data_IF_542669619871
#
_entry.id   IF_542669619871
#
_cell.length_a   1.000
_cell.length_b   1.000
_cell.length_c   1.000
_cell.angle_alpha   90.00
_cell.angle_beta   90.00
_cell.angle_gamma   90.00
#
_symmetry.space_group_name_H-M   'P 1'
#
loop_
_entity.id
_entity.type
_entity.pdbx_description
1 polymer ?
#
# COMPACT_ATOMS: atom_id res chain seq x y z
N UNK A 1 11.30 -16.19 6.84
CA UNK A 1 10.84 -16.66 5.42
C UNK A 1 9.92 -15.62 5.23
N UNK A 2 10.05 -15.91 3.85
CA UNK A 2 9.40 -14.55 2.96
C UNK A 2 8.63 -14.97 2.49
N UNK A 3 6.99 -14.39 2.31
CA UNK A 3 6.11 -14.84 1.92
C UNK A 3 5.30 -13.90 0.84
N UNK A 4 6.16 -12.45 1.29
CA UNK A 4 5.76 -11.14 0.88
C UNK A 4 7.08 -11.13 -0.56
N UNK A 5 6.50 -10.31 -1.34
CA UNK A 5 7.50 -9.58 -2.44
C UNK A 5 7.12 -7.64 -2.35
N UNK A 6 8.25 -7.37 -2.39
CA UNK A 6 7.88 -5.70 -2.41
C UNK A 6 7.74 -5.86 -4.36
N UNK A 7 6.69 -4.68 -4.76
CA UNK A 7 6.59 -4.81 -5.80
C UNK A 7 6.66 -3.18 -6.28
N UNK A 8 6.87 -1.90 -5.61
CA UNK A 8 6.78 -0.95 -5.94
C UNK A 8 6.26 0.70 -4.60
N UNK A 9 7.56 1.35 -4.28
CA UNK A 9 7.47 2.35 -3.39
C UNK A 9 7.95 3.68 -4.36
N UNK A 10 7.03 4.52 -3.34
CA UNK A 10 6.99 5.92 -3.87
C UNK A 10 7.20 6.10 -2.42
N UNK A 11 8.50 7.97 -2.58
CA UNK A 11 8.06 8.47 -1.16
C UNK A 11 8.37 10.18 -1.58
N UNK A 12 8.52 10.34 -0.67
CA UNK A 12 8.50 12.45 -0.81
C UNK A 12 8.12 12.93 0.92
N UNK A 13 7.50 13.95 0.54
CA UNK A 13 7.32 15.49 1.18
C UNK A 13 6.12 15.24 1.41
N UNK A 14 5.38 15.43 2.68
CA UNK A 14 4.08 15.80 2.54
C UNK A 14 3.56 17.17 2.97
N UNK A 15 3.54 18.00 2.18
CA UNK A 15 3.05 19.68 2.04
C UNK A 15 4.29 20.30 1.94
N UNK A 16 5.13 19.88 1.16
CA UNK A 16 5.97 21.13 0.48
C UNK A 16 6.06 21.07 -1.02
N UNK A 17 7.08 21.82 -1.88
CA UNK A 17 6.63 22.48 -2.87
C UNK A 17 6.19 21.15 -3.65
N UNK A 18 5.48 21.47 -4.68
CA UNK A 18 5.05 20.77 -5.84
C UNK A 18 5.98 19.53 -6.83
N UNK A 19 6.99 20.55 -6.83
CA UNK A 19 8.18 19.28 -7.34
C UNK A 19 8.37 18.64 -6.70
N UNK A 20 8.88 18.49 -5.10
CA UNK A 20 9.64 17.19 -4.67
C UNK A 20 8.30 17.00 -3.62
N UNK A 21 7.20 17.01 -3.82
CA UNK A 21 6.17 16.73 -2.83
C UNK A 21 5.24 15.53 -3.36
N UNK A 22 4.85 14.38 -2.29
CA UNK A 22 4.23 13.84 -2.78
C UNK A 22 2.57 14.28 -2.50
N UNK A 23 2.00 14.37 -3.16
CA UNK A 23 0.61 14.89 -3.41
C UNK A 23 -0.42 13.98 -3.36
N UNK A 24 -1.90 14.38 -2.72
CA UNK A 24 -2.85 13.25 -3.27
C UNK A 24 -2.87 12.60 -4.21
N UNK A 25 -2.61 13.77 -5.21
CA UNK A 25 -2.49 13.05 -6.57
C UNK A 25 -2.20 11.72 -6.62
N UNK A 26 -0.74 11.98 -6.14
CA UNK A 26 0.40 10.74 -7.05
C UNK A 26 0.37 9.49 -5.65
N UNK A 27 -0.30 9.97 -4.70
CA UNK A 27 -1.03 8.53 -3.62
C UNK A 27 -2.05 7.96 -5.12
N UNK A 28 -2.90 8.71 -4.97
CA UNK A 28 -4.31 8.27 -5.97
C UNK A 28 -3.55 7.41 -6.93
N UNK A 29 -2.54 7.99 -7.80
CA UNK A 29 -1.73 7.12 -8.72
C UNK A 29 -1.37 6.07 -8.20
N UNK A 30 -0.48 6.01 -7.35
CA UNK A 30 0.49 4.75 -7.29
C UNK A 30 -0.50 3.66 -6.42
N UNK A 31 -1.67 4.03 -5.83
CA UNK A 31 -3.09 3.03 -5.31
C UNK A 31 -3.60 2.63 -6.50
N UNK A 32 -3.86 3.51 -7.55
CA UNK A 32 -4.69 2.76 -8.76
C UNK A 32 -3.46 1.77 -9.33
N UNK A 33 -2.82 2.01 -9.98
CA UNK A 33 -1.66 1.50 -10.73
C UNK A 33 -1.30 0.12 -10.17
N UNK A 34 -1.14 0.42 -8.31
CA UNK A 34 -0.77 -1.33 -7.81
C UNK A 34 -2.37 -2.17 -7.89
N UNK A 35 -3.51 -1.49 -7.71
CA UNK A 35 -4.46 -2.42 -7.67
C UNK A 35 -4.83 -3.10 -9.06
N UNK A 36 -4.62 -2.72 -9.98
CA UNK A 36 -4.82 -2.85 -11.53
C UNK A 36 -3.45 -3.69 -11.78
N UNK A 37 -2.41 -3.68 -11.35
CA UNK A 37 -0.92 -4.65 -11.30
C UNK A 37 -1.75 -5.90 -10.54
N UNK A 38 -2.37 -5.81 -9.70
CA UNK A 38 -2.56 -7.49 -8.71
C UNK A 38 -3.78 -7.69 -9.93
N UNK A 39 -4.90 -6.66 -10.00
CA UNK A 39 -6.27 -7.31 -11.02
C UNK A 39 -5.91 -8.30 -12.07
N UNK A 40 -4.61 -7.59 -13.02
CA UNK A 40 -4.35 -8.23 -14.15
C UNK A 40 -3.12 -9.83 -13.84
N UNK A 41 -3.21 -9.94 -12.43
CA UNK A 41 -3.29 -11.43 -11.54
C UNK A 41 -4.27 -12.51 -11.30
N UNK A 42 -5.70 -11.82 -11.32
CA UNK A 42 -6.71 -12.35 -10.82
C UNK A 42 -8.19 -12.01 -11.43
N UNK A 43 -8.29 -11.80 -12.93
CA UNK A 43 -9.10 -11.50 -13.55
C UNK A 43 -10.67 -11.48 -12.65
N UNK A 44 -11.26 -10.90 -12.52
CA UNK A 44 -12.56 -11.11 -12.37
C UNK A 44 -12.93 -11.39 -10.52
N UNK A 45 -11.50 -11.32 -10.12
CA UNK A 45 -11.61 -11.72 -8.57
C UNK A 45 -11.59 -10.59 -7.61
N UNK A 46 -12.60 -10.27 -6.67
CA UNK A 46 -12.66 -9.10 -5.81
C UNK A 46 -11.38 -8.48 -4.95
N UNK A 47 -10.62 -7.98 -4.70
CA UNK A 47 -9.41 -8.15 -4.64
C UNK A 47 -9.56 -7.36 -2.60
N UNK A 48 -8.58 -7.68 -1.91
CA UNK A 48 -8.80 -7.79 -0.41
C UNK A 48 -6.84 -7.35 -0.20
N UNK A 49 -6.72 -5.93 -0.13
CA UNK A 49 -5.72 -5.40 0.33
C UNK A 49 -5.78 -4.55 1.92
N UNK A 50 -4.55 -4.97 2.08
CA UNK A 50 -3.93 -4.30 3.71
C UNK A 50 -3.23 -3.93 3.58
N UNK A 51 -3.93 -2.57 4.56
CA UNK A 51 -3.23 -1.24 4.72
C UNK A 51 -2.54 -1.11 6.24
N UNK A 52 -1.74 -0.83 6.51
CA UNK A 52 -0.62 -0.50 7.46
C UNK A 52 0.22 0.84 7.34
N UNK A 53 0.42 1.64 8.45
CA UNK A 53 1.29 2.41 9.02
C UNK A 53 2.10 2.89 10.25
N UNK A 54 3.11 3.26 9.70
CA UNK A 54 4.21 3.31 10.78
C UNK A 54 4.69 4.81 10.45
N UNK A 55 4.46 5.76 9.74
CA UNK A 55 4.28 7.27 10.17
C UNK A 55 3.17 7.83 10.82
N UNK A 56 3.87 8.77 11.79
CA UNK A 56 2.76 9.32 12.48
C UNK A 56 2.18 10.39 11.92
N UNK A 57 2.55 11.62 11.59
CA UNK A 57 2.36 12.80 11.26
C UNK A 57 1.33 12.72 9.99
N UNK A 58 1.56 12.32 9.13
CA UNK A 58 1.03 12.15 7.92
C UNK A 58 0.50 10.89 7.94
N UNK A 59 0.58 9.70 8.16
CA UNK A 59 0.48 8.37 7.95
C UNK A 59 -1.01 8.49 7.95
N UNK A 60 -1.86 9.34 8.78
CA UNK A 60 -3.11 9.06 9.03
C UNK A 60 -3.99 9.27 7.61
N UNK A 61 -3.55 10.69 7.68
CA UNK A 61 -3.77 11.19 6.28
C UNK A 61 -3.78 10.56 4.51
N UNK A 62 -2.70 9.94 4.41
CA UNK A 62 -2.24 9.41 3.95
C UNK A 62 -2.66 7.86 3.57
N UNK A 63 -3.47 7.58 4.93
CA UNK A 63 -4.46 6.13 4.41
C UNK A 63 -5.02 6.32 4.51
N UNK A 64 -5.74 7.48 4.30
CA UNK A 64 -7.18 7.92 4.40
C UNK A 64 -7.45 7.75 2.83
N UNK A 65 -6.43 8.32 1.79
CA UNK A 65 -6.40 8.76 0.51
C UNK A 65 -6.21 7.37 -0.15
N UNK A 66 -5.27 6.27 0.47
CA UNK A 66 -4.96 5.13 0.02
C UNK A 66 -6.18 3.98 0.03
N UNK A 67 -7.18 4.22 1.43
CA UNK A 67 -8.45 3.70 1.36
C UNK A 67 -9.52 3.57 0.59
N UNK A 68 -9.48 5.16 0.52
CA UNK A 68 -10.73 5.70 -0.34
C UNK A 68 -10.34 4.99 -1.66
N UNK A 69 -8.91 5.44 -1.98
CA UNK A 69 -8.67 5.19 -3.37
C UNK A 69 -9.14 3.47 -3.41
N UNK A 70 -8.88 2.63 -2.70
CA UNK A 70 -8.79 1.45 -2.48
C UNK A 70 -10.28 0.86 -2.77
N UNK A 71 -11.15 1.08 -2.39
CA UNK A 71 -12.50 1.09 -1.66
C UNK A 71 -13.09 1.79 -3.27
N UNK A 72 -12.71 2.72 -3.99
CA UNK A 72 -12.85 3.54 -5.34
C UNK A 72 -12.84 2.48 -6.37
N UNK A 73 -11.74 2.04 -6.41
CA UNK A 73 -11.39 0.52 -7.45
C UNK A 73 -12.09 -0.82 -7.16
N UNK A 74 -12.97 -0.74 -6.09
CA UNK A 74 -13.43 -2.30 -5.87
C UNK A 74 -12.92 -3.04 -5.06
N UNK A 75 -11.48 -2.64 -4.35
CA UNK A 75 -11.31 -3.59 -3.40
C UNK A 75 -11.49 -3.92 -1.98
N UNK A 76 -11.46 -4.33 -1.00
CA UNK A 76 -12.01 -4.33 0.05
C UNK A 76 -10.59 -4.13 0.99
N UNK A 77 -10.62 -3.52 1.93
CA UNK A 77 -9.84 -2.90 2.83
C UNK A 77 -9.49 -3.74 4.20
N UNK A 78 -8.66 -4.07 4.60
CA UNK A 78 -8.17 -4.47 5.96
C UNK A 78 -7.29 -3.58 6.32
N UNK A 79 -7.69 -2.28 7.25
CA UNK A 79 -7.05 -1.62 8.16
C UNK A 79 -6.33 -1.92 9.70
N UNK A 80 -4.68 -2.25 9.32
CA UNK A 80 -4.49 -2.63 10.41
C UNK A 80 -3.56 -1.78 11.14
N UNK A 81 -4.20 -0.04 11.00
CA UNK A 81 -3.16 0.75 11.71
C UNK A 81 -2.17 1.22 11.83
N UNK A 82 -1.92 1.04 13.35
CA UNK A 82 -0.14 1.49 13.50
C UNK A 82 0.05 0.17 13.61
N UNK A 83 1.54 -0.17 12.67
CA UNK A 83 1.69 -1.32 12.64
C UNK A 83 2.95 -1.50 11.67
N UNK A 84 4.17 -1.98 12.04
CA UNK A 84 5.52 -1.95 11.50
C UNK A 84 5.74 -3.16 10.04
N UNK A 85 6.56 -2.79 9.49
CA UNK A 85 6.41 -3.73 8.46
C UNK A 85 6.26 -4.67 7.75
N UNK A 86 7.18 -5.99 9.13
CA UNK A 86 6.76 -7.09 9.23
C UNK A 86 5.52 -7.75 9.43
N UNK A 87 4.93 -6.52 10.53
CA UNK A 87 3.22 -6.71 10.87
C UNK A 87 2.59 -6.86 10.05
N UNK A 88 2.58 -5.70 9.20
CA UNK A 88 1.50 -5.80 8.01
C UNK A 88 1.46 -6.88 6.99
N UNK A 89 2.85 -7.27 6.82
CA UNK A 89 3.51 -8.05 5.76
C UNK A 89 2.46 -9.97 6.75
N UNK A 90 3.08 -9.78 7.64
CA UNK A 90 2.28 -10.97 8.45
C UNK A 90 0.76 -11.32 8.23
N UNK A 91 0.00 -9.53 8.45
CA UNK A 91 -1.18 -9.57 8.00
C UNK A 91 -1.86 -9.72 6.91
N UNK A 92 -1.03 -9.55 5.65
CA UNK A 92 -1.22 -9.97 4.53
C UNK A 92 -1.77 -11.29 4.08
N UNK A 93 -0.39 -12.53 4.80
CA UNK A 93 -0.77 -13.71 5.00
C UNK A 93 -1.75 -14.56 5.81
N UNK A 94 -1.98 -13.60 7.00
CA UNK A 94 -2.99 -14.15 8.37
C UNK A 94 -4.11 -13.94 7.39
N UNK A 95 -5.01 -12.73 7.33
CA UNK A 95 -5.97 -12.19 6.01
C UNK A 95 -6.52 -12.91 4.97
N UNK A 96 -5.40 -13.62 4.07
CA UNK A 96 -5.26 -13.94 2.60
C UNK A 96 -5.50 -13.02 1.98
N UNK A 97 -5.12 -11.61 1.76
CA UNK A 97 -5.10 -10.76 1.40
C UNK A 97 -4.33 -10.78 0.04
N UNK A 98 -4.79 -10.24 -1.03
CA UNK A 98 -3.98 -9.90 -2.04
C UNK A 98 -2.88 -9.27 -2.62
N UNK A 99 -2.80 -8.46 -0.84
CA UNK A 99 -1.38 -7.24 -1.30
C UNK A 99 -1.21 -6.62 0.09
N UNK A 100 -0.48 -6.21 -0.02
CA UNK A 100 -0.73 -4.60 0.58
C UNK A 100 0.04 -3.39 1.13
N UNK A 101 -0.46 -2.48 1.36
CA UNK A 101 0.57 -1.34 1.32
C UNK A 101 0.84 -0.25 2.59
N UNK A 102 2.25 -0.45 2.92
CA UNK A 102 2.80 0.31 4.11
C UNK A 102 3.28 1.54 4.08
N UNK A 103 2.94 2.53 4.81
CA UNK A 103 2.95 3.82 5.11
C UNK A 103 4.16 4.36 6.33
N UNK A 104 5.47 4.33 5.56
CA UNK A 104 6.08 4.71 6.50
C UNK A 104 7.07 6.04 6.65
N UNK A 105 7.38 6.42 7.99
CA UNK A 105 8.18 7.43 7.84
C UNK A 105 9.61 7.49 7.06
N UNK A 106 10.16 8.52 6.46
CA UNK A 106 11.51 8.37 5.15
C UNK A 106 12.14 9.49 5.75
N UNK A 107 12.04 10.13 5.31
CA UNK A 107 13.44 11.49 5.87
C UNK A 107 12.05 12.74 6.85
N UNK A 108 12.53 12.73 8.33
CA UNK A 108 12.65 13.37 8.73
C UNK A 108 10.81 13.46 9.30
N UNK A 109 10.29 14.35 9.56
CA UNK A 109 9.12 14.13 10.05
C UNK A 109 7.72 14.65 9.35
N UNK A 110 7.97 15.38 7.94
CA UNK A 110 7.16 15.12 7.16
C UNK A 110 7.45 14.19 5.90
N UNK A 111 8.24 13.18 5.67
CA UNK A 111 8.53 12.15 4.84
C UNK A 111 8.17 11.48 5.29
N UNK A 112 7.29 10.32 4.36
CA UNK A 112 6.78 9.16 3.81
C UNK A 112 7.14 8.78 2.77
N UNK A 113 7.29 7.04 3.10
CA UNK A 113 7.49 6.12 1.81
C UNK A 113 6.39 5.23 1.76
N UNK A 114 5.34 4.87 1.10
CA UNK A 114 4.66 4.16 0.45
C UNK A 114 5.25 2.75 -0.22
N UNK A 115 5.18 1.79 0.51
CA UNK A 115 5.69 0.09 -0.28
C UNK A 115 4.60 -0.67 -0.12
N UNK A 116 4.51 -0.95 -1.52
CA UNK A 116 3.18 -1.93 -2.07
C UNK A 116 4.43 -3.24 -2.12
N UNK A 117 2.80 -4.26 -1.69
CA UNK A 117 3.83 -5.93 -1.84
C UNK A 117 2.78 -6.63 -2.36
N UNK A 118 3.16 -7.96 -2.65
CA UNK A 118 2.21 -9.17 -2.55
C UNK A 118 2.77 -10.37 -2.11
N UNK A 119 1.71 -10.84 -1.87
CA UNK A 119 2.54 -12.88 -1.28
C UNK A 119 2.92 -13.52 -2.80
N UNK A 120 4.15 -13.79 -2.51
CA UNK A 120 5.11 -14.69 -2.97
C UNK A 120 4.53 -15.37 -3.96
N UNK A 121 3.59 -16.52 -3.48
CA UNK A 121 2.54 -17.69 -4.33
C UNK A 121 1.57 -17.02 -5.43
N UNK A 122 1.44 -15.15 -5.10
CA UNK A 122 0.15 -14.70 -6.56
C UNK A 122 0.97 -15.06 -7.91
N UNK A 123 2.68 -14.76 -7.93
CA UNK A 123 3.06 -14.67 -8.72
C UNK A 123 3.43 -15.95 -9.23
N UNK A 124 3.79 -17.13 -8.54
CA UNK A 124 3.66 -18.32 -8.98
C UNK A 124 2.28 -19.04 -9.46
N UNK A 125 0.81 -18.95 -9.08
CA UNK A 125 0.02 -19.23 -9.70
C UNK A 125 -0.20 -18.27 -11.05
N UNK A 126 0.24 -17.50 -11.31
CA UNK A 126 0.45 -16.44 -12.89
C UNK A 126 1.24 -17.60 -13.65
N UNK A 127 2.18 -17.59 -13.43
CA UNK A 127 3.36 -18.16 -14.30
C UNK A 127 3.18 -19.95 -14.19
#
# INVERSE_FOLDING_TARGET
MTLIKSISGIRGTIGGPATENLTPLDIVKFTTAYVRFIAESAPGKRLKIVVGRDARISGEMVGDIIEGTLLGCGADVVNVGLCTTPGTELAVTAHRADGGIIITASLGLLGVLLNAFVPKNAFEIVM
#
